data_IF_066979392485
#
_entry.id   IF_066979392485
#
_cell.length_a   1.000
_cell.length_b   1.000
_cell.length_c   1.000
_cell.angle_alpha   90.00
_cell.angle_beta   90.00
_cell.angle_gamma   90.00
#
_symmetry.space_group_name_H-M   'P 1'
#
loop_
_entity.id
_entity.type
_entity.pdbx_description
1 polymer ?
#
# COMPACT_ATOMS: atom_id res chain seq x y z
N UNK A 1 7.04 1.06 -7.91
CA UNK A 1 6.49 1.51 -9.45
C UNK A 1 5.51 2.83 -8.52
N UNK A 2 5.65 3.68 -8.72
CA UNK A 2 5.27 5.02 -8.87
C UNK A 2 5.17 6.16 -10.31
N UNK A 3 4.29 7.02 -10.14
CA UNK A 3 4.56 8.30 -10.75
C UNK A 3 5.50 9.20 -10.13
N UNK A 4 5.96 9.84 -10.94
CA UNK A 4 7.07 11.11 -10.01
C UNK A 4 5.81 12.28 -10.12
N UNK A 5 4.68 12.09 -10.05
CA UNK A 5 3.82 13.21 -9.34
C UNK A 5 3.19 12.88 -8.57
N UNK A 6 3.24 11.85 -7.55
CA UNK A 6 3.01 11.39 -6.95
C UNK A 6 3.48 11.35 -5.18
N UNK A 7 2.99 12.47 -4.88
CA UNK A 7 3.58 13.20 -3.67
C UNK A 7 3.61 12.26 -2.56
N UNK A 8 2.77 11.56 -2.38
CA UNK A 8 1.87 10.71 -1.14
C UNK A 8 2.22 9.41 -1.38
N UNK A 9 3.38 9.15 -2.70
CA UNK A 9 3.19 7.50 -2.97
C UNK A 9 5.54 7.85 -2.47
N UNK A 10 5.66 8.79 -2.88
CA UNK A 10 7.09 9.52 -1.82
C UNK A 10 7.58 9.02 -0.71
N UNK A 11 6.16 9.71 0.22
CA UNK A 11 6.00 9.69 1.66
C UNK A 11 6.23 7.94 2.19
N UNK A 12 4.97 7.64 1.33
CA UNK A 12 5.10 5.82 1.50
C UNK A 12 6.33 5.11 1.40
N UNK A 13 7.54 5.47 0.48
CA UNK A 13 8.45 5.01 -0.01
C UNK A 13 9.68 5.37 1.08
N UNK A 14 9.29 6.70 1.84
CA UNK A 14 9.94 6.90 3.05
C UNK A 14 9.75 6.39 4.28
N UNK A 15 8.29 5.86 4.30
CA UNK A 15 7.58 5.35 5.63
C UNK A 15 8.43 4.15 5.61
N UNK A 16 8.75 3.37 4.53
CA UNK A 16 9.31 1.71 4.35
C UNK A 16 10.84 1.94 4.49
N UNK A 17 11.74 3.24 4.16
CA UNK A 17 12.64 3.05 4.16
C UNK A 17 13.18 3.86 6.02
N UNK A 18 12.29 4.04 6.33
CA UNK A 18 12.58 4.49 7.95
C UNK A 18 12.11 3.22 8.79
N UNK A 19 11.58 2.21 8.29
CA UNK A 19 11.28 1.05 9.13
C UNK A 19 12.45 -0.26 8.60
N UNK A 20 13.72 0.55 8.09
CA UNK A 20 15.04 -0.17 7.72
C UNK A 20 14.69 -1.18 6.39
N UNK A 21 13.80 -1.05 5.80
CA UNK A 21 13.26 -1.56 4.17
C UNK A 21 14.06 -1.14 3.55
N UNK A 22 14.71 -2.39 2.28
CA UNK A 22 15.34 -1.59 1.09
C UNK A 22 14.59 -1.22 0.06
N UNK A 23 14.54 -0.13 -0.43
CA UNK A 23 13.44 0.59 -1.62
C UNK A 23 14.00 1.19 -2.92
N UNK A 24 13.41 -0.12 -3.83
CA UNK A 24 14.04 0.63 -5.35
C UNK A 24 12.88 1.21 -6.06
N UNK A 25 13.13 2.46 -6.18
CA UNK A 25 11.93 3.26 -6.36
C UNK A 25 11.94 3.53 -8.15
N UNK A 26 10.98 2.72 -8.67
CA UNK A 26 10.77 2.71 -10.11
C UNK A 26 9.94 4.00 -10.54
N UNK A 27 9.80 4.99 -11.38
CA UNK A 27 9.34 6.47 -11.48
C UNK A 27 8.79 6.00 -12.73
N UNK A 28 7.52 5.96 -13.30
CA UNK A 28 7.21 5.48 -14.45
C UNK A 28 5.94 6.65 -15.08
N UNK A 29 6.09 6.96 -16.30
CA UNK A 29 5.19 7.86 -16.91
C UNK A 29 3.29 7.38 -16.67
N UNK A 30 3.68 5.97 -16.65
CA UNK A 30 2.20 5.37 -16.35
C UNK A 30 2.62 3.99 -15.67
N UNK A 31 1.93 3.56 -14.70
CA UNK A 31 1.86 2.82 -13.73
C UNK A 31 0.57 1.66 -13.63
N UNK A 32 -0.58 1.56 -14.90
CA UNK A 32 -0.88 0.93 -15.09
C UNK A 32 -0.71 -0.38 -15.67
N UNK A 33 0.28 -0.16 -16.74
CA UNK A 33 1.30 -1.31 -17.38
C UNK A 33 1.46 -2.27 -15.99
N UNK A 34 2.30 -1.60 -14.82
CA UNK A 34 2.45 -2.67 -14.34
C UNK A 34 1.52 -3.80 -12.73
N UNK A 35 0.03 -2.45 -12.88
CA UNK A 35 -0.74 -2.80 -12.05
C UNK A 35 -0.98 -4.05 -12.72
N UNK A 36 -1.73 -4.21 -14.49
CA UNK A 36 -1.98 -5.39 -15.21
C UNK A 36 -1.65 -6.73 -14.96
N UNK A 37 0.38 -5.94 -14.88
CA UNK A 37 1.33 -7.17 -15.29
C UNK A 37 1.17 -8.31 -13.69
N UNK A 38 0.70 -7.71 -12.98
CA UNK A 38 0.88 -8.68 -11.46
C UNK A 38 -0.79 -8.60 -11.32
N UNK A 39 -1.69 -8.53 -12.04
CA UNK A 39 -3.56 -8.47 -12.10
C UNK A 39 -3.51 -8.24 -10.90
N UNK A 40 -3.22 -7.23 -10.62
CA UNK A 40 -4.02 -6.40 -9.35
C UNK A 40 -5.61 -6.20 -9.96
N UNK A 41 -6.71 -7.08 -8.94
CA UNK A 41 -8.30 -6.63 -9.21
C UNK A 41 -8.20 -5.28 -9.08
N UNK A 42 -9.01 -4.20 -10.54
CA UNK A 42 -9.30 -3.38 -10.66
C UNK A 42 -10.13 -2.52 -9.28
N UNK A 43 -10.75 -2.93 -8.59
CA UNK A 43 -11.07 -2.54 -7.46
C UNK A 43 -10.54 -2.25 -6.20
N UNK A 44 -9.23 -2.56 -6.67
CA UNK A 44 -8.36 -2.94 -5.01
C UNK A 44 -7.17 -1.61 -5.40
N UNK A 45 -6.79 -1.32 -6.69
CA UNK A 45 -5.96 -0.12 -7.20
C UNK A 45 -5.81 1.21 -6.75
N UNK A 46 -4.66 1.13 -6.37
CA UNK A 46 -4.10 2.66 -5.89
C UNK A 46 -3.20 3.66 -6.72
N UNK A 47 -2.46 4.22 -5.98
CA UNK A 47 -1.52 5.16 -6.33
C UNK A 47 -0.45 4.35 -6.74
N UNK A 48 0.11 3.97 -6.32
CA UNK A 48 1.63 3.13 -6.58
C UNK A 48 1.39 1.01 -6.12
N UNK A 49 2.11 0.24 -6.78
CA UNK A 49 2.48 -0.73 -6.55
C UNK A 49 4.08 -1.11 -5.64
N UNK A 50 4.03 -2.53 -5.41
CA UNK A 50 5.65 -2.70 -4.94
C UNK A 50 5.70 -3.76 -5.22
N UNK A 51 6.99 -4.48 -5.25
CA UNK A 51 6.62 -6.12 -5.13
C UNK A 51 7.83 -6.69 -3.98
N UNK A 52 7.42 -6.99 -3.09
CA UNK A 52 8.42 -7.74 -2.11
C UNK A 52 8.43 -9.38 -1.62
N UNK A 53 9.08 -9.70 -2.84
CA UNK A 53 9.59 -11.52 -2.56
C UNK A 53 8.54 -11.91 -3.95
N UNK A 54 7.49 -12.55 -3.51
CA UNK A 54 6.40 -13.05 -4.27
C UNK A 54 5.35 -12.17 -4.05
N UNK A 55 4.97 -11.24 -2.92
CA UNK A 55 4.11 -10.45 -2.86
C UNK A 55 3.42 -9.31 -3.81
N UNK A 56 2.40 -8.79 -4.14
CA UNK A 56 2.62 -7.35 -4.38
C UNK A 56 1.79 -6.86 -3.69
N UNK A 57 1.94 -5.58 -2.85
CA UNK A 57 1.56 -4.48 -2.40
C UNK A 57 1.51 -3.70 -3.12
N UNK A 58 -0.05 -2.95 -3.01
CA UNK A 58 -1.04 -2.26 -3.72
C UNK A 58 -1.10 -1.25 -2.13
N UNK A 59 -1.00 0.28 -2.68
CA UNK A 59 -1.21 1.52 -2.18
C UNK A 59 -0.28 1.50 -0.68
N UNK A 60 -0.80 2.44 -0.02
CA UNK A 60 -0.39 2.57 0.90
C UNK A 60 -0.53 2.00 2.02
N UNK A 61 0.19 0.93 2.21
CA UNK A 61 0.03 -0.36 3.38
C UNK A 61 1.05 0.09 4.25
N UNK A 62 0.81 -0.23 5.69
CA UNK A 62 1.21 0.43 6.69
C UNK A 62 2.26 -1.10 6.51
N UNK A 63 3.72 -0.61 7.01
CA UNK A 63 4.41 -1.71 7.68
C UNK A 63 4.33 -2.76 8.17
N UNK A 64 2.88 -2.40 9.43
CA UNK A 64 2.47 -3.55 10.42
C UNK A 64 1.77 -4.91 9.54
N UNK A 65 1.44 -4.26 8.20
CA UNK A 65 0.71 -5.45 7.56
C UNK A 65 1.04 -6.12 6.92
N UNK A 66 3.40 -5.07 6.22
CA UNK A 66 3.87 -5.92 5.63
C UNK A 66 4.64 -6.79 6.61
N UNK A 67 4.87 -6.49 7.61
CA UNK A 67 5.61 -7.43 8.94
C UNK A 67 4.85 -9.00 8.81
N UNK A 68 3.12 -8.35 9.00
CA UNK A 68 2.10 -9.54 9.44
C UNK A 68 2.31 -10.70 8.16
N UNK A 69 2.43 -10.47 7.08
CA UNK A 69 2.37 -10.90 5.35
C UNK A 69 3.94 -11.58 5.55
N UNK A 70 5.14 -11.20 6.36
CA UNK A 70 6.37 -12.15 5.88
C UNK A 70 6.26 -12.83 7.31
N UNK A 71 5.51 -12.84 8.31
CA UNK A 71 5.21 -13.65 9.47
C UNK A 71 4.64 -14.76 9.25
N UNK A 72 2.99 -14.78 8.33
CA UNK A 72 1.96 -15.72 8.41
C UNK A 72 2.12 -16.25 7.00
N UNK A 73 3.15 -15.34 6.41
CA UNK A 73 3.29 -16.01 4.41
C UNK A 73 2.12 -17.23 4.31
N UNK A 74 0.80 -16.06 4.10
CA UNK A 74 0.07 -16.87 3.69
C UNK A 74 0.04 -17.09 2.08
N UNK A 75 -0.96 -17.89 1.30
CA UNK A 75 -0.51 -18.05 -0.58
C UNK A 75 -1.67 -17.51 -0.63
N UNK A 76 -1.17 -16.23 -1.10
CA UNK A 76 -2.07 -14.93 -1.57
C UNK A 76 -0.62 -14.41 -3.03
N UNK A 77 -1.61 -13.11 -4.07
CA UNK A 77 -0.99 -12.98 -4.39
C UNK A 77 -0.45 -11.55 -4.00
N UNK A 78 -0.85 -10.78 -3.01
CA UNK A 78 -0.80 -9.63 -2.22
C UNK A 78 -1.42 -9.27 -1.45
N UNK A 79 -1.45 -8.00 -1.15
CA UNK A 79 -2.20 -7.58 -0.09
C UNK A 79 -2.54 -5.73 -0.83
N UNK A 80 -3.31 -5.09 -0.27
CA UNK A 80 -3.42 -3.44 -0.72
C UNK A 80 -4.55 -2.60 0.28
N UNK A 81 -4.30 -1.44 -0.22
CA UNK A 81 -5.01 -0.66 0.93
C UNK A 81 -5.88 0.08 -0.25
N UNK A 82 -6.54 0.17 -0.60
CA UNK A 82 -7.60 0.28 -1.52
C UNK A 82 -7.85 2.42 -1.17
N UNK A 83 -7.57 2.85 -2.69
CA UNK A 83 -8.10 4.07 -2.29
C UNK A 83 -6.63 5.28 -1.55
N UNK A 84 -6.94 6.17 -0.90
CA UNK A 84 -6.16 6.62 0.01
C UNK A 84 -6.80 7.61 1.38
N UNK A 85 -6.70 6.31 2.31
CA UNK A 85 -7.34 6.93 3.57
C UNK A 85 -6.84 7.87 4.25
N UNK A 86 -7.03 8.85 4.87
CA UNK A 86 -6.40 9.46 5.64
C UNK A 86 -5.83 8.86 6.81
N UNK A 87 -4.77 9.16 7.34
CA UNK A 87 -4.01 8.40 7.87
C UNK A 87 -3.15 7.37 7.79
N UNK A 88 -3.24 6.73 7.02
CA UNK A 88 -2.16 6.29 5.87
C UNK A 88 -1.04 6.57 5.96
N UNK A 89 -0.10 5.99 6.00
CA UNK A 89 1.30 5.90 5.97
C UNK A 89 1.35 6.42 4.05
N UNK A 90 1.59 8.11 4.68
CA UNK A 90 2.22 8.97 3.48
C UNK A 90 0.92 9.98 3.58
N UNK A 91 -0.39 9.31 3.92
CA UNK A 91 -1.69 10.09 3.90
C UNK A 91 -1.70 10.85 5.24
N UNK A 92 -0.57 11.14 6.28
CA UNK A 92 -0.69 11.73 7.53
C UNK A 92 -0.66 13.09 6.98
N UNK A 93 -1.52 14.02 7.71
CA UNK A 93 -1.67 15.05 8.53
C UNK A 93 -0.97 15.83 9.04
N UNK A 94 0.03 16.68 8.52
CA UNK A 94 0.96 17.46 9.25
C UNK A 94 1.15 18.68 9.52
N UNK A 95 -0.34 19.22 9.68
CA UNK A 95 -0.69 20.78 10.17
C UNK A 95 -1.23 20.31 11.48
N UNK A 96 -1.29 21.54 11.97
CA UNK A 96 -1.19 22.05 13.18
C UNK A 96 -2.47 22.03 13.89
N UNK A 97 -3.54 22.08 13.02
CA UNK A 97 -4.86 21.17 13.31
C UNK A 97 -5.21 19.57 13.16
N UNK A 98 -4.12 19.27 13.15
CA UNK A 98 -4.38 17.92 12.99
C UNK A 98 -4.67 16.94 14.55
N UNK A 99 -4.85 17.99 15.54
CA UNK A 99 -5.44 17.56 16.52
C UNK A 99 -7.06 17.01 16.08
N UNK A 100 -7.41 16.75 14.95
CA UNK A 100 -8.55 16.00 14.88
C UNK A 100 -7.87 14.71 14.33
N UNK A 101 -9.37 14.16 15.22
CA UNK A 101 -8.74 12.32 15.07
C UNK A 101 -9.24 12.17 14.12
N UNK A 102 -9.53 12.68 13.05
CA UNK A 102 -10.13 12.74 11.87
C UNK A 102 -9.44 11.69 10.82
N UNK A 103 -7.98 11.00 11.31
CA UNK A 103 -8.03 9.67 10.63
C UNK A 103 -8.81 8.39 10.58
N UNK A 104 -9.04 8.22 9.28
CA UNK A 104 -10.41 7.28 9.06
C UNK A 104 -10.03 5.43 9.30
N UNK A 105 -10.66 4.76 10.01
CA UNK A 105 -10.32 3.06 9.85
C UNK A 105 -10.17 2.84 8.76
N UNK A 106 -9.29 1.97 8.58
CA UNK A 106 -9.23 1.57 7.18
C UNK A 106 -8.94 -0.28 7.04
N UNK A 107 -9.48 -1.03 5.72
CA UNK A 107 -8.35 -2.29 5.98
C UNK A 107 -8.10 -2.72 4.98
N UNK A 108 -7.12 -3.37 5.18
CA UNK A 108 -5.73 -4.18 4.29
C UNK A 108 -6.44 -5.54 4.01
N UNK A 109 -6.54 -5.42 2.41
CA UNK A 109 -7.28 -6.44 1.57
C UNK A 109 -6.25 -7.46 1.79
N UNK A 110 -6.16 -8.22 1.20
CA UNK A 110 -5.77 -9.79 0.53
C UNK A 110 -6.03 -9.96 -0.93
N UNK A 111 -5.37 -10.01 -2.02
CA UNK A 111 -6.10 -10.69 -2.95
C UNK A 111 -5.33 -12.10 -4.26
N UNK A 112 -6.03 -12.52 -4.40
CA UNK A 112 -5.16 -14.26 -5.46
C UNK A 112 -5.49 -13.58 -6.66
N UNK A 113 -4.84 -14.76 -7.33
CA UNK A 113 -4.82 -14.92 -9.04
C UNK A 113 -6.07 -14.66 -9.53
N UNK A 114 -7.40 -15.51 -8.27
CA UNK A 114 -8.26 -15.99 -8.76
C UNK A 114 -9.37 -14.83 -8.60
N UNK A 115 -8.72 -13.66 -8.05
CA UNK A 115 -9.78 -12.47 -7.55
C UNK A 115 -10.47 -12.35 -6.21
N UNK A 116 -9.87 -13.26 -5.60
CA UNK A 116 -10.79 -13.43 -4.52
C UNK A 116 -10.19 -12.89 -3.61
N UNK A 117 -11.23 -11.86 -2.65
CA UNK A 117 -10.51 -11.04 -1.75
C UNK A 117 -11.35 -11.36 -0.28
N UNK A 118 -10.13 -11.08 0.75
CA UNK A 118 -10.37 -10.94 1.63
C UNK A 118 -9.75 -9.93 2.57
N UNK A 119 -10.24 -9.44 3.75
CA UNK A 119 -10.11 -8.76 4.76
C UNK A 119 -8.55 -10.00 5.39
N UNK A 120 -7.22 -8.75 5.12
CA UNK A 120 -6.12 -9.11 6.15
C UNK A 120 -5.96 -8.56 7.23
N UNK A 121 -6.20 -7.23 7.40
CA UNK A 121 -6.23 -6.57 8.13
C UNK A 121 -6.94 -5.14 8.82
N UNK A 122 -6.73 -4.64 9.74
CA UNK A 122 -7.89 -3.76 10.27
C UNK A 122 -7.16 -2.78 10.59
N UNK A 123 -6.84 -1.55 10.50
CA UNK A 123 -6.13 -0.51 10.71
C UNK A 123 -6.84 0.52 11.48
N UNK A 124 -6.91 1.11 12.48
CA UNK A 124 -6.83 1.93 13.58
C UNK A 124 -6.01 3.22 13.83
N UNK A 125 -5.88 3.80 12.95
CA UNK A 125 -4.84 5.16 13.26
C UNK A 125 -4.62 6.23 14.37
#
# INVERSE_FOLDING_TARGET
>A
YRSASCGCCKKWVNHLRQNRLEVVDNILEDVSGIKNQYKIPNNLRSCHSAKIGTYTIEGHVPIESITKLFKEKPIISGIAVPGMPLGSPGMEMHSHESHSHNYENYKVVSFSNSGKTKIFDKISP
#
